data_IF_484089905841
#
_entry.id   IF_484089905841
#
_cell.length_a   1.000
_cell.length_b   1.000
_cell.length_c   1.000
_cell.angle_alpha   90.00
_cell.angle_beta   90.00
_cell.angle_gamma   90.00
#
_symmetry.space_group_name_H-M   'P 1'
#
loop_
_entity.id
_entity.type
_entity.pdbx_description
1 polymer ?
#
# COMPACT_ATOMS: atom_id res chain seq x y z
N UNK A 1 -2.98 8.64 10.89
CA UNK A 1 -3.56 7.88 8.91
C UNK A 1 -4.72 8.52 9.13
N UNK A 2 -5.07 8.73 7.77
CA UNK A 2 -6.18 9.60 7.39
C UNK A 2 -7.63 8.60 8.05
N UNK A 3 -8.28 9.09 8.61
CA UNK A 3 -9.67 8.32 9.65
C UNK A 3 -10.56 8.79 8.21
N UNK A 4 -10.90 10.01 7.34
CA UNK A 4 -11.73 9.73 6.73
C UNK A 4 -11.94 9.10 5.37
N UNK A 5 -10.75 8.62 5.22
CA UNK A 5 -9.42 8.29 3.98
C UNK A 5 -10.31 6.11 4.34
N UNK A 6 -9.73 6.10 5.28
CA UNK A 6 -9.57 4.59 5.70
C UNK A 6 -10.20 4.02 7.04
N UNK A 7 -10.81 4.80 7.03
CA UNK A 7 -12.33 4.64 8.36
C UNK A 7 -11.40 3.92 9.60
N UNK A 8 -10.23 4.37 9.87
CA UNK A 8 -9.54 3.77 10.74
C UNK A 8 -8.36 4.14 11.20
N UNK A 9 -7.48 3.85 12.11
CA UNK A 9 -5.84 4.70 12.26
C UNK A 9 -4.59 3.44 12.02
N UNK A 10 -5.20 2.43 12.72
CA UNK A 10 -4.65 0.97 12.49
C UNK A 10 -4.12 0.32 11.13
N UNK A 11 -3.18 -0.06 10.93
CA UNK A 11 -3.07 -1.00 9.95
C UNK A 11 -3.65 -2.05 9.39
N UNK A 12 -4.83 -2.26 10.09
CA UNK A 12 -6.05 -3.08 9.32
C UNK A 12 -6.34 -2.21 8.60
N UNK A 13 -7.31 -1.14 8.81
CA UNK A 13 -7.77 -0.15 8.12
C UNK A 13 -6.93 0.28 6.70
N UNK A 14 -5.83 0.47 6.87
CA UNK A 14 -4.72 0.99 5.81
C UNK A 14 -5.31 -0.55 4.80
N UNK A 15 -5.27 -1.66 5.25
CA UNK A 15 -5.04 -3.09 4.03
C UNK A 15 -6.65 -3.10 3.73
N UNK A 16 -7.73 -3.06 4.64
CA UNK A 16 -9.09 -2.97 4.37
C UNK A 16 -9.71 -1.57 2.90
N UNK A 17 -8.88 -0.68 2.84
CA UNK A 17 -8.55 -0.12 1.73
C UNK A 17 -7.75 -0.50 0.97
N UNK A 18 -6.50 -0.80 1.00
CA UNK A 18 -6.52 -1.61 -0.14
C UNK A 18 -6.61 -2.45 -0.35
N UNK A 19 -7.38 -3.56 0.05
CA UNK A 19 -8.64 -4.61 -0.52
C UNK A 19 -9.61 -3.96 -1.39
N UNK A 20 -10.17 -2.88 -0.99
CA UNK A 20 -11.38 -2.35 -1.18
C UNK A 20 -10.99 -1.35 -2.80
N UNK A 21 -9.39 -0.93 -2.97
CA UNK A 21 -9.34 -0.05 -4.33
C UNK A 21 -8.82 -1.42 -4.68
N UNK A 22 -8.56 -2.42 -4.72
CA UNK A 22 -8.20 -3.76 -5.60
C UNK A 22 -8.97 -4.70 -6.10
N UNK A 23 -10.04 -4.27 -5.20
CA UNK A 23 -11.43 -5.07 -5.43
C UNK A 23 -12.36 -4.44 -6.58
N UNK A 24 -12.17 -3.22 -7.11
CA UNK A 24 -12.57 -1.85 -7.32
C UNK A 24 -11.60 -1.25 -9.06
N UNK A 25 -10.11 -1.76 -9.28
CA UNK A 25 -9.74 -0.74 -10.10
C UNK A 25 -8.62 -2.30 -10.62
N UNK A 26 -8.01 -3.97 -9.37
CA UNK A 26 -7.23 -4.66 -10.18
C UNK A 26 -6.04 -4.31 -9.84
N UNK A 27 -5.63 -5.51 -8.92
CA UNK A 27 -4.26 -5.31 -8.18
C UNK A 27 -2.94 -4.84 -8.77
N UNK A 28 -2.72 -4.90 -10.47
CA UNK A 28 -2.43 -3.92 -10.71
C UNK A 28 -2.23 -2.47 -10.16
N UNK A 29 -3.26 -2.06 -9.96
CA UNK A 29 -3.35 -0.17 -9.89
C UNK A 29 -3.11 0.21 -8.21
N UNK A 30 -2.34 -0.56 -7.56
CA UNK A 30 -2.32 -0.66 -5.91
C UNK A 30 -0.66 -0.25 -5.51
N UNK A 31 -0.65 0.48 -4.43
CA UNK A 31 0.67 1.06 -4.42
C UNK A 31 0.92 1.80 -2.78
N UNK A 32 1.64 1.43 -2.34
CA UNK A 32 1.69 2.25 -0.77
C UNK A 32 2.27 3.45 -0.62
N UNK A 33 1.21 4.83 0.24
CA UNK A 33 2.22 5.79 0.09
C UNK A 33 2.15 6.45 1.51
N UNK A 34 3.36 6.26 2.64
CA UNK A 34 2.85 6.11 3.70
C UNK A 34 2.48 7.93 4.14
N UNK A 35 3.43 8.55 3.52
CA UNK A 35 3.19 9.81 4.07
C UNK A 35 4.36 10.51 5.23
N UNK A 36 4.88 9.68 5.22
CA UNK A 36 5.74 9.48 6.41
C UNK A 36 6.74 11.07 6.42
N UNK A 37 6.88 11.92 7.59
CA UNK A 37 7.51 13.12 7.75
C UNK A 37 6.18 14.16 6.86
N UNK A 38 5.51 13.63 6.54
CA UNK A 38 4.56 14.33 5.98
C UNK A 38 2.98 14.74 6.50
N UNK A 39 1.65 14.72 6.07
CA UNK A 39 0.52 15.43 6.78
C UNK A 39 -0.34 15.31 8.01
N UNK A 40 -0.19 13.87 8.24
CA UNK A 40 -0.26 12.62 9.25
C UNK A 40 0.61 12.38 10.49
N UNK A 41 -0.05 11.76 11.46
CA UNK A 41 0.85 11.32 12.14
C UNK A 41 0.47 9.23 11.87
N UNK A 42 1.64 9.08 11.25
CA UNK A 42 1.76 7.24 11.00
C UNK A 42 1.75 6.64 12.44
N UNK A 43 1.14 5.43 11.96
CA UNK A 43 1.25 4.63 13.28
C UNK A 43 2.13 3.72 13.56
N UNK A 44 3.25 4.02 13.20
CA UNK A 44 4.51 3.74 13.03
C UNK A 44 5.69 4.33 12.13
N UNK A 45 6.91 4.20 12.59
CA UNK A 45 7.69 4.86 11.66
C UNK A 45 8.24 3.42 10.36
N UNK A 46 9.21 3.55 9.29
CA UNK A 46 9.65 2.66 8.55
C UNK A 46 10.15 1.35 9.13
N UNK A 47 10.48 1.47 10.61
CA UNK A 47 11.00 0.33 10.75
C UNK A 47 9.76 -0.42 11.13
N UNK A 48 8.60 -0.19 10.83
CA UNK A 48 7.13 -0.95 11.06
C UNK A 48 6.63 -1.47 9.58
N UNK A 49 7.37 -0.93 8.62
CA UNK A 49 7.01 -1.76 7.48
C UNK A 49 6.87 -3.02 7.44
N UNK A 50 7.49 -4.07 7.54
CA UNK A 50 7.31 -5.40 7.50
C UNK A 50 5.81 -5.55 8.30
N UNK A 51 5.52 -5.37 9.03
CA UNK A 51 4.02 -5.16 9.75
C UNK A 51 2.77 -5.17 8.62
N UNK A 52 2.85 -4.42 7.87
CA UNK A 52 1.82 -4.34 6.14
C UNK A 52 1.81 -5.50 5.55
N UNK A 53 3.21 -5.82 5.07
CA UNK A 53 3.52 -7.34 4.49
C UNK A 53 2.35 -8.44 5.55
N UNK A 54 2.65 -8.44 7.15
CA UNK A 54 2.34 -9.15 7.80
C UNK A 54 0.30 -9.15 7.67
N UNK A 55 0.26 -7.88 7.85
CA UNK A 55 -1.72 -7.18 7.96
C UNK A 55 -1.80 -7.88 6.41
N UNK A 56 -1.90 -7.70 5.41
CA UNK A 56 -1.88 -7.69 3.89
C UNK A 56 -1.97 -9.53 3.49
N UNK A 57 -0.79 -10.55 4.18
CA UNK A 57 -0.87 -11.71 3.84
C UNK A 57 -2.40 -12.44 5.12
N UNK A 58 -2.26 -12.21 6.58
CA UNK A 58 -3.36 -12.19 6.94
C UNK A 58 -4.95 -11.95 6.45
N UNK A 59 -5.24 -10.60 5.26
CA UNK A 59 -6.47 -10.38 4.88
C UNK A 59 -6.43 -11.37 3.33
N UNK A 60 -5.28 -12.26 3.44
CA UNK A 60 -5.53 -13.12 2.00
C UNK A 60 -4.56 -13.08 1.21
N UNK A 61 -3.82 -11.92 0.71
CA UNK A 61 -3.39 -11.27 -0.11
C UNK A 61 -1.87 -12.62 -1.06
N UNK A 62 -1.96 -12.91 -1.97
CA UNK A 62 -1.02 -13.92 -2.30
C UNK A 62 0.44 -13.08 -2.42
N UNK A 63 1.53 -14.14 -1.85
CA UNK A 63 3.02 -13.10 -2.32
C UNK A 63 3.42 -12.74 -3.52
N UNK A 64 2.63 -12.97 -4.63
CA UNK A 64 2.92 -12.00 -5.77
C UNK A 64 2.18 -10.58 -6.16
N UNK A 65 0.81 -11.27 -5.18
CA UNK A 65 -0.09 -9.84 -4.72
C UNK A 65 0.98 -8.61 -4.26
N UNK A 66 0.96 -8.94 -3.02
CA UNK A 66 1.79 -8.30 -1.88
C UNK A 66 3.13 -7.73 -2.74
N UNK A 67 4.02 -8.39 -3.61
CA UNK A 67 5.27 -7.89 -4.62
C UNK A 67 4.35 -6.68 -5.46
N UNK A 68 3.27 -6.80 -6.05
CA UNK A 68 2.75 -5.80 -6.47
C UNK A 68 2.90 -4.38 -6.02
N UNK A 69 1.83 -4.86 -4.53
CA UNK A 69 1.60 -3.53 -4.06
C UNK A 69 2.94 -2.91 -3.08
N UNK A 70 4.28 -3.53 -2.53
CA UNK A 70 5.28 -3.33 -2.04
C UNK A 70 6.17 -2.55 -3.07
N UNK A 71 5.58 -2.49 -3.97
CA UNK A 71 6.29 -1.61 -5.08
C UNK A 71 6.63 -2.32 -7.07
N UNK A 72 5.94 -3.79 -6.80
CA UNK A 72 6.04 -3.91 -8.47
C UNK A 72 5.18 -2.79 -9.04
N UNK A 73 3.79 -2.43 -8.83
CA UNK A 73 3.33 -1.62 -9.92
C UNK A 73 4.05 -0.44 -9.62
N UNK A 74 4.60 0.27 -8.73
CA UNK A 74 5.20 1.68 -9.15
C UNK A 74 6.61 1.80 -9.75
N UNK A 75 7.14 0.66 -10.16
CA UNK A 75 8.68 0.02 -10.64
C UNK A 75 7.78 0.04 -12.38
N UNK A 76 7.07 -0.96 -11.82
CA UNK A 76 6.48 -0.74 -13.52
C UNK A 76 5.66 0.41 -14.15
N UNK A 77 5.38 1.55 -13.53
CA UNK A 77 4.68 2.65 -13.72
C UNK A 77 5.33 3.35 -14.35
N UNK A 78 6.89 3.43 -13.02
CA UNK A 78 8.39 4.01 -13.89
C UNK A 78 8.67 3.41 -14.75
N UNK A 79 8.78 2.37 -15.63
CA UNK A 79 9.51 1.93 -16.22
C UNK A 79 8.82 1.96 -17.77
N UNK A 80 7.58 2.09 -17.76
CA UNK A 80 6.30 2.90 -18.49
C UNK A 80 6.45 4.61 -19.25
N UNK A 81 6.99 5.51 -17.93
CA UNK A 81 6.41 6.94 -17.92
C UNK A 81 8.09 7.44 -17.84
N UNK A 82 8.76 7.22 -17.60
CA UNK A 82 10.37 7.56 -17.21
C UNK A 82 11.09 7.85 -18.99
N UNK A 83 11.39 9.45 -19.12
CA UNK A 83 12.36 9.30 -20.48
C UNK A 83 13.43 8.42 -20.75
N UNK A 84 13.08 7.70 -22.18
CA UNK A 84 13.61 6.87 -22.49
C UNK A 84 15.63 7.80 -22.34
N UNK A 85 16.66 6.63 -21.81
CA UNK A 85 17.54 7.11 -21.67
C UNK A 85 18.54 7.34 -23.49
#
# INVERSE_FOLDING_TARGET
>A
MWEEAVCGTDIHASVDAMRYVTNLVGIDHVAIGSDYDGSITAPFDITGFPLITEALMEDGFTEGEIGKIMGGNIVRVLRETLPKK
#
